data_IF_843906713135
#
_entry.id   IF_843906713135
#
_cell.length_a   1.000
_cell.length_b   1.000
_cell.length_c   1.000
_cell.angle_alpha   90.00
_cell.angle_beta   90.00
_cell.angle_gamma   90.00
#
_symmetry.space_group_name_H-M   'P 1'
#
loop_
_entity.id
_entity.type
_entity.pdbx_description
1 polymer ?
#
# COMPACT_ATOMS: atom_id res chain seq x y z
N UNK A 1 -22.09 -35.69 -6.81
CA UNK A 1 -22.02 -33.93 -7.16
C UNK A 1 -21.04 -33.63 -5.92
N UNK A 2 -21.86 -33.63 -4.76
CA UNK A 2 -21.59 -33.38 -3.62
C UNK A 2 -20.13 -33.94 -2.29
N UNK A 3 -20.55 -35.17 -3.30
CA UNK A 3 -18.66 -36.29 -2.05
C UNK A 3 -17.95 -36.11 -3.21
N UNK A 4 -17.98 -35.20 -4.59
CA UNK A 4 -16.86 -34.84 -5.73
C UNK A 4 -16.43 -33.51 -5.30
N UNK A 5 -17.01 -32.41 -4.78
CA UNK A 5 -16.91 -31.25 -4.38
C UNK A 5 -15.99 -31.12 -2.47
N UNK A 6 -16.57 -32.33 -2.02
CA UNK A 6 -15.93 -32.53 -0.82
C UNK A 6 -14.25 -33.26 -0.72
N UNK A 7 -14.60 -34.32 -1.68
CA UNK A 7 -12.76 -34.62 -2.24
C UNK A 7 -12.39 -33.26 -2.82
N UNK A 8 -12.47 -32.65 -3.32
CA UNK A 8 -11.53 -31.74 -4.08
C UNK A 8 -11.47 -30.27 -3.04
N UNK A 9 -12.27 -30.49 -2.22
CA UNK A 9 -12.04 -29.57 -0.94
C UNK A 9 -11.23 -29.61 -0.24
N UNK A 10 -10.99 -30.90 0.15
CA UNK A 10 -9.75 -31.79 0.70
C UNK A 10 -8.36 -31.82 0.35
N UNK A 11 -8.66 -31.73 -0.96
CA UNK A 11 -7.10 -32.12 -1.89
C UNK A 11 -6.78 -30.57 -1.68
N UNK A 12 -7.71 -29.69 -2.18
CA UNK A 12 -7.32 -28.43 -2.53
C UNK A 12 -6.58 -28.01 -0.72
N UNK A 13 -7.36 -28.20 0.29
CA UNK A 13 -6.85 -27.64 1.59
C UNK A 13 -5.25 -28.85 1.89
N UNK A 14 -4.86 -29.21 1.48
CA UNK A 14 -4.42 -30.80 1.84
C UNK A 14 -2.66 -30.06 0.93
N UNK A 15 -2.85 -29.81 -0.06
CA UNK A 15 -2.18 -28.92 -1.37
C UNK A 15 -1.67 -27.99 -0.46
N UNK A 16 -2.73 -27.19 0.06
CA UNK A 16 -2.29 -25.50 -0.03
C UNK A 16 -1.67 -25.61 1.83
N UNK A 17 -1.98 -26.55 2.92
CA UNK A 17 -1.83 -26.37 4.11
C UNK A 17 -0.33 -27.14 3.92
N UNK A 18 0.37 -28.19 2.87
CA UNK A 18 1.46 -28.26 2.67
C UNK A 18 2.49 -27.33 3.06
N UNK A 19 2.01 -25.65 3.55
CA UNK A 19 3.04 -24.80 3.69
C UNK A 19 4.13 -25.38 5.15
N UNK A 20 5.18 -24.77 3.72
CA UNK A 20 6.99 -24.45 5.01
C UNK A 20 7.19 -25.37 5.48
N UNK A 21 8.98 -25.83 4.92
CA UNK A 21 9.76 -26.57 6.06
C UNK A 21 10.29 -25.96 6.58
N UNK A 22 9.81 -24.21 6.81
CA UNK A 22 10.64 -22.94 7.89
C UNK A 22 9.49 -22.81 8.95
N UNK A 23 10.03 -22.53 9.63
CA UNK A 23 8.98 -23.03 11.37
C UNK A 23 7.88 -21.92 11.54
N UNK A 24 6.24 -22.25 11.71
CA UNK A 24 5.46 -21.77 12.29
C UNK A 24 6.14 -20.27 12.97
N UNK A 25 5.43 -18.83 12.26
CA UNK A 25 5.97 -17.69 13.45
C UNK A 25 5.73 -18.31 14.39
N UNK A 26 6.30 -17.63 15.64
CA UNK A 26 5.86 -17.67 17.01
C UNK A 26 4.57 -17.15 17.04
N UNK A 27 2.99 -18.10 17.84
CA UNK A 27 2.18 -17.87 17.61
C UNK A 27 1.55 -16.06 18.30
N UNK A 28 2.86 -15.32 18.25
CA UNK A 28 2.86 -13.90 18.86
C UNK A 28 2.94 -13.21 17.57
N UNK A 29 3.96 -13.19 16.22
CA UNK A 29 4.02 -12.66 15.28
C UNK A 29 3.17 -12.40 14.09
N UNK A 30 2.40 -11.45 13.61
CA UNK A 30 1.30 -11.35 12.38
C UNK A 30 1.54 -9.94 11.99
N UNK A 31 1.78 -10.10 10.49
CA UNK A 31 1.74 -8.46 9.81
C UNK A 31 0.39 -7.64 10.45
N UNK A 32 -0.53 -8.19 10.78
CA UNK A 32 -1.71 -7.59 11.82
C UNK A 32 -0.96 -7.18 12.78
N UNK A 33 -0.32 -7.28 14.00
CA UNK A 33 0.11 -7.03 15.12
C UNK A 33 0.98 -5.82 14.44
N UNK A 34 1.93 -5.83 13.81
CA UNK A 34 3.05 -4.61 13.72
C UNK A 34 1.96 -3.78 12.98
N UNK A 35 1.22 -3.88 11.83
CA UNK A 35 0.44 -2.86 11.66
C UNK A 35 -1.13 -2.00 12.64
N UNK A 36 -1.04 -2.84 13.91
CA UNK A 36 -1.88 -2.15 14.60
C UNK A 36 -0.93 -1.18 15.15
N UNK A 37 0.38 -1.71 15.86
CA UNK A 37 1.08 -0.89 16.24
C UNK A 37 1.92 0.48 15.67
N UNK A 38 1.88 0.52 13.96
CA UNK A 38 2.57 1.30 13.64
C UNK A 38 1.30 2.37 13.12
N UNK A 39 0.27 1.74 12.96
CA UNK A 39 -0.88 2.87 12.72
C UNK A 39 -1.35 3.79 13.53
N UNK A 40 -0.89 3.06 15.33
CA UNK A 40 -0.82 3.58 16.56
C UNK A 40 -0.07 4.76 16.17
N UNK A 41 1.06 4.71 16.24
CA UNK A 41 2.61 5.55 15.92
C UNK A 41 1.94 6.30 14.89
N UNK A 42 1.55 6.22 13.91
CA UNK A 42 1.51 7.35 12.74
C UNK A 42 0.42 8.71 13.27
N UNK A 43 -1.24 7.91 13.77
CA UNK A 43 -1.71 8.85 14.83
C UNK A 43 -0.48 9.72 16.21
N UNK A 44 0.54 9.18 16.37
CA UNK A 44 1.27 10.40 17.11
C UNK A 44 1.86 11.32 16.79
N UNK A 45 2.59 10.45 15.48
CA UNK A 45 3.42 11.47 14.48
C UNK A 45 2.29 12.81 13.67
N UNK A 46 1.12 12.23 13.47
CA UNK A 46 0.27 13.07 13.29
C UNK A 46 0.34 14.09 13.88
N UNK A 47 0.02 14.06 15.46
CA UNK A 47 -0.14 14.93 16.14
C UNK A 47 0.78 15.57 16.86
N UNK A 48 2.45 15.34 15.91
CA UNK A 48 3.50 16.14 16.27
C UNK A 48 3.57 17.22 15.12
N UNK A 49 3.38 16.52 14.17
CA UNK A 49 3.48 17.11 12.56
C UNK A 49 2.43 18.59 13.04
N UNK A 50 1.06 18.28 13.30
CA UNK A 50 0.19 19.54 14.10
C UNK A 50 0.65 20.47 14.81
N UNK A 51 1.57 20.01 15.79
CA UNK A 51 1.93 20.96 16.79
C UNK A 51 3.38 21.71 16.06
N UNK A 52 3.85 21.11 15.19
CA UNK A 52 5.11 21.57 14.66
C UNK A 52 4.44 22.56 13.60
N UNK A 53 3.44 22.52 12.71
CA UNK A 53 2.61 23.36 11.93
C UNK A 53 1.68 24.62 12.44
N UNK A 54 1.50 24.62 13.85
CA UNK A 54 1.31 25.27 14.45
C UNK A 54 1.93 26.73 15.23
N UNK A 55 3.16 25.60 15.62
CA UNK A 55 4.27 26.79 15.97
C UNK A 55 5.13 27.46 15.12
N UNK A 56 5.07 27.09 14.08
CA UNK A 56 5.89 27.33 12.83
C UNK A 56 4.87 29.05 12.55
N UNK A 57 3.75 28.70 12.63
CA UNK A 57 2.37 29.65 11.58
C UNK A 57 2.38 30.98 12.77
N UNK A 58 3.14 30.75 14.06
CA UNK A 58 3.35 31.69 15.05
C UNK A 58 4.80 32.50 14.96
N UNK A 59 5.94 31.75 14.64
CA UNK A 59 7.16 32.67 14.55
C UNK A 59 6.74 33.39 12.62
N UNK A 60 7.04 34.58 13.38
CA UNK A 60 6.81 35.61 12.21
C UNK A 60 8.10 35.70 11.51
N UNK A 61 9.05 34.72 11.94
CA UNK A 61 11.09 35.10 11.66
C UNK A 61 10.47 34.00 10.99
N UNK A 62 10.66 33.44 9.69
CA UNK A 62 10.70 32.08 8.41
C UNK A 62 12.02 31.52 7.82
N UNK A 63 12.96 31.72 9.33
CA UNK A 63 14.14 31.08 9.62
C UNK A 63 14.85 29.89 9.96
N UNK A 64 13.50 29.32 9.99
CA UNK A 64 13.24 27.95 11.60
C UNK A 64 12.76 26.62 10.65
N UNK A 65 12.70 26.74 9.61
CA UNK A 65 12.22 25.63 8.35
C UNK A 65 13.11 24.01 8.15
N UNK A 66 14.29 24.46 9.08
CA UNK A 66 15.13 23.35 9.12
C UNK A 66 14.74 22.50 10.23
N UNK A 67 14.44 23.01 11.55
CA UNK A 67 13.67 22.73 12.75
C UNK A 67 13.00 21.55 12.21
N UNK A 68 12.24 21.52 10.99
CA UNK A 68 11.10 20.82 10.73
C UNK A 68 11.82 19.44 10.14
N UNK A 69 12.81 19.62 9.73
CA UNK A 69 13.52 18.51 8.44
C UNK A 69 13.59 17.00 9.75
N UNK A 70 14.23 17.46 10.86
CA UNK A 70 14.07 15.76 11.79
C UNK A 70 13.10 14.92 12.13
N UNK A 71 11.76 15.46 12.14
CA UNK A 71 10.76 15.43 12.49
C UNK A 71 10.21 14.68 11.00
N UNK A 72 10.01 15.59 9.47
CA UNK A 72 10.02 15.20 8.21
C UNK A 72 11.01 13.67 7.69
N UNK A 73 12.09 13.62 8.42
CA UNK A 73 13.14 12.27 8.52
C UNK A 73 12.38 11.41 9.42
N UNK A 74 12.36 11.33 10.42
CA UNK A 74 11.59 10.52 11.29
C UNK A 74 10.21 10.24 10.67
N UNK A 75 9.04 10.85 10.00
CA UNK A 75 8.10 10.70 9.24
C UNK A 75 8.07 9.89 8.00
N UNK A 76 9.00 10.26 7.43
CA UNK A 76 9.38 9.43 6.02
C UNK A 76 9.89 7.94 6.34
N UNK A 77 10.64 7.86 7.90
CA UNK A 77 11.52 6.30 7.76
C UNK A 77 10.46 5.70 8.60
N UNK A 78 9.29 6.32 9.33
CA UNK A 78 8.34 5.38 9.19
C UNK A 78 7.10 4.93 8.52
N UNK A 79 7.43 5.51 7.28
CA UNK A 79 6.95 4.53 6.00
C UNK A 79 8.22 3.57 5.26
N UNK A 80 9.02 4.02 5.45
CA UNK A 80 10.31 3.00 5.45
C UNK A 80 10.30 1.24 5.75
N UNK A 81 9.90 1.75 7.20
CA UNK A 81 10.24 0.71 8.02
C UNK A 81 8.82 -0.04 7.70
N UNK A 82 7.55 0.81 7.39
CA UNK A 82 6.22 -0.20 6.65
C UNK A 82 6.72 -1.39 5.76
N UNK A 83 7.31 -0.37 4.51
CA UNK A 83 7.35 -1.25 3.33
C UNK A 83 8.46 -2.31 3.39
N UNK A 84 9.68 -1.81 4.54
CA UNK A 84 10.35 -2.56 4.88
C UNK A 84 10.18 -4.23 5.36
N UNK A 85 9.41 -3.79 6.26
CA UNK A 85 8.32 -5.08 7.04
C UNK A 85 7.55 -5.71 6.39
N UNK A 86 7.20 -5.43 5.48
CA UNK A 86 5.68 -5.23 4.46
C UNK A 86 6.57 -6.17 3.13
N UNK A 87 7.71 -6.05 2.47
CA UNK A 87 8.53 -7.19 2.06
C UNK A 87 9.35 -8.40 2.69
N UNK A 88 9.38 -8.11 4.18
CA UNK A 88 9.72 -9.54 4.64
C UNK A 88 8.56 -10.80 4.68
N UNK A 89 7.33 -9.69 4.80
CA UNK A 89 5.83 -10.76 5.23
C UNK A 89 5.62 -11.00 3.36
N UNK A 90 5.82 -10.43 2.20
CA UNK A 90 5.29 -10.71 1.10
C UNK A 90 6.39 -11.85 0.52
N UNK A 91 7.63 -12.03 1.13
CA UNK A 91 8.45 -13.21 0.54
C UNK A 91 8.21 -14.64 1.35
N UNK A 92 6.79 -14.37 2.31
CA UNK A 92 6.61 -15.15 3.27
C UNK A 92 5.44 -15.72 2.43
N UNK A 93 4.34 -15.06 2.65
CA UNK A 93 3.11 -15.75 1.91
C UNK A 93 2.39 -13.80 1.08
N UNK A 94 2.76 -13.89 -0.17
CA UNK A 94 2.48 -12.54 -0.85
C UNK A 94 0.67 -12.84 -0.76
N UNK A 95 -0.13 -13.87 -1.03
CA UNK A 95 -1.26 -13.80 -0.73
C UNK A 95 -2.26 -13.29 -0.01
N UNK A 96 -1.24 -13.69 1.23
CA UNK A 96 -1.90 -13.14 2.66
C UNK A 96 -1.86 -11.71 2.51
N UNK A 97 -0.39 -10.69 2.15
CA UNK A 97 -0.31 -9.64 1.72
C UNK A 97 -1.41 -8.96 0.57
N UNK A 98 -2.26 -9.66 -0.04
CA UNK A 98 -3.16 -8.90 -1.18
C UNK A 98 -4.61 -9.36 -0.24
N UNK A 99 -4.97 -10.55 0.61
CA UNK A 99 -6.14 -10.49 1.10
C UNK A 99 -6.17 -10.53 2.78
N UNK A 100 -5.25 -9.10 3.29
CA UNK A 100 -5.03 -8.84 4.90
C UNK A 100 -6.29 -9.21 5.14
N UNK A 101 -6.42 -9.36 6.98
CA UNK A 101 -7.01 -9.59 7.39
C UNK A 101 -7.38 -8.46 8.57
N UNK A 102 -6.47 -7.80 8.55
CA UNK A 102 -6.79 -6.25 9.43
C UNK A 102 -7.28 -5.52 8.97
N UNK A 103 -7.60 -5.41 7.49
CA UNK A 103 -8.04 -4.05 6.56
C UNK A 103 -9.73 -4.52 6.72
N UNK A 104 -10.48 -3.28 6.60
CA UNK A 104 -11.79 -3.11 6.26
C UNK A 104 -12.00 -3.73 4.65
N UNK A 105 -13.61 -3.82 4.85
CA UNK A 105 -14.32 -4.18 3.05
C UNK A 105 -14.26 -2.43 2.29
N UNK A 106 -14.09 -1.20 3.20
CA UNK A 106 -14.03 -0.15 2.94
C UNK A 106 -12.47 -0.02 2.22
N UNK A 107 -11.26 -0.28 3.15
CA UNK A 107 -10.16 0.05 2.80
C UNK A 107 -10.18 -1.20 1.42
N UNK A 108 -10.06 -2.29 1.24
CA UNK A 108 -10.19 -2.70 0.11
C UNK A 108 -10.55 -2.59 -1.00
N UNK A 109 -11.92 -2.17 -1.06
CA UNK A 109 -12.84 -1.55 -1.88
C UNK A 109 -11.65 0.08 -3.20
N UNK A 110 -10.46 0.21 -2.52
CA UNK A 110 -9.72 1.31 -2.90
C UNK A 110 -8.59 1.07 -3.18
N UNK A 111 -8.02 -0.37 -3.22
CA UNK A 111 -6.78 -0.55 -3.73
C UNK A 111 -6.13 -1.10 -4.57
N UNK A 112 -5.02 -0.70 -4.98
CA UNK A 112 -4.15 -1.34 -6.18
C UNK A 112 -3.03 -1.90 -6.05
N UNK A 113 -3.09 -3.28 -6.42
CA UNK A 113 -2.06 -3.95 -5.96
C UNK A 113 -1.43 -4.46 -4.58
N UNK A 114 -2.05 -4.81 -4.01
CA UNK A 114 -2.26 -4.41 -2.54
C UNK A 114 -1.74 -3.06 -1.14
N UNK A 115 -1.83 -2.28 -1.58
CA UNK A 115 -2.04 -0.97 -1.34
C UNK A 115 -2.74 -0.25 -1.77
N UNK A 116 -2.48 1.20 -1.63
CA UNK A 116 -3.23 2.35 -2.04
C UNK A 116 -2.27 2.93 -3.85
N UNK A 117 -2.79 3.71 -4.66
CA UNK A 117 -2.41 3.45 -5.81
C UNK A 117 -1.66 5.08 -5.69
N UNK A 118 -0.21 4.90 -5.95
CA UNK A 118 0.68 5.89 -6.08
C UNK A 118 0.80 7.34 -6.13
N UNK A 119 -0.63 7.20 -7.84
CA UNK A 119 -0.58 8.44 -8.12
C UNK A 119 -1.47 9.58 -7.15
N UNK A 120 -2.39 8.55 -6.63
CA UNK A 120 -3.21 9.25 -5.23
C UNK A 120 -2.19 10.56 -4.11
N UNK A 121 -0.84 10.35 -4.23
CA UNK A 121 0.22 11.03 -3.23
C UNK A 121 0.19 12.63 -3.91
N UNK A 122 -0.10 12.77 -5.30
CA UNK A 122 -0.28 13.54 -6.56
C UNK A 122 -1.05 14.05 -6.01
N UNK A 123 -2.67 13.75 -6.53
CA UNK A 123 -3.80 13.76 -6.40
C UNK A 123 -4.26 14.42 -4.88
N UNK A 124 -3.88 14.00 -3.56
CA UNK A 124 -3.89 14.88 -2.76
C UNK A 124 -3.34 15.89 -2.27
N UNK A 125 -2.27 16.06 -2.76
CA UNK A 125 -1.06 17.13 -2.25
C UNK A 125 -2.00 18.57 -3.72
N UNK A 126 -2.62 18.03 -4.58
CA UNK A 126 -3.38 19.22 -5.31
C UNK A 126 -4.65 19.01 -4.74
N UNK A 127 -5.20 18.40 -4.31
CA UNK A 127 -6.58 18.15 -3.35
C UNK A 127 -6.46 19.54 -2.30
N UNK A 128 -5.68 19.01 -1.71
CA UNK A 128 -4.90 19.81 -0.16
C UNK A 128 -4.79 21.45 -0.55
N UNK A 129 -3.69 21.45 -1.70
CA UNK A 129 -2.96 22.44 -2.36
C UNK A 129 -4.30 23.45 -2.58
N UNK A 130 -5.39 22.87 -2.88
CA UNK A 130 -6.86 23.90 -3.91
C UNK A 130 -7.39 24.19 -2.52
N UNK A 131 -7.54 23.67 -1.69
CA UNK A 131 -8.63 23.85 -0.69
C UNK A 131 -7.29 24.62 0.45
N UNK A 132 -6.29 25.26 0.85
CA UNK A 132 -5.62 25.64 1.02
C UNK A 132 -5.55 27.53 0.75
N UNK A 133 -5.48 27.02 -0.75
CA UNK A 133 -5.24 28.13 -1.66
C UNK A 133 -6.58 29.05 -1.64
N UNK A 134 -7.84 28.45 -1.41
CA UNK A 134 -8.92 28.90 -1.62
C UNK A 134 -9.05 29.44 -0.32
N UNK A 135 -8.85 28.72 0.98
CA UNK A 135 -8.98 29.24 2.49
C UNK A 135 -8.24 30.73 2.77
N UNK A 136 -7.70 30.81 1.80
CA UNK A 136 -5.98 32.16 2.02
C UNK A 136 -6.15 33.11 0.41
N UNK A 137 -7.47 33.22 -0.43
CA UNK A 137 -7.24 33.48 -1.42
C UNK A 137 -6.94 35.39 -1.28
N UNK A 138 -7.91 35.66 -0.14
CA UNK A 138 -7.35 37.46 0.22
C UNK A 138 -6.15 37.29 0.59
N UNK A 139 -5.17 36.58 1.24
CA UNK A 139 -4.01 36.88 1.57
C UNK A 139 -2.95 37.01 0.56
N UNK A 140 -3.32 36.12 -0.37
CA UNK A 140 -2.65 35.70 -1.67
C UNK A 140 -2.68 36.82 -2.54
N UNK A 141 -3.81 37.07 -2.98
CA UNK A 141 -4.08 38.48 -3.80
C UNK A 141 -3.37 40.09 -2.97
N UNK A 142 -2.90 39.87 -1.72
CA UNK A 142 -2.32 41.20 -0.86
C UNK A 142 -1.03 40.53 -1.05
N UNK A 143 -0.36 39.42 -1.58
CA UNK A 143 1.01 39.11 -1.48
C UNK A 143 1.52 38.87 -0.64
N UNK A 144 0.44 37.83 0.09
CA UNK A 144 0.97 37.43 1.68
C UNK A 144 1.23 36.11 1.41
N UNK A 145 2.32 35.68 1.39
CA UNK A 145 2.51 34.07 1.47
C UNK A 145 2.02 33.55 2.96
N UNK A 146 1.77 32.32 2.87
CA UNK A 146 1.91 31.27 4.60
C UNK A 146 2.46 30.50 4.39
N UNK A 147 3.31 29.67 3.31
CA UNK A 147 3.85 28.69 3.26
C UNK A 147 3.52 27.65 3.53
N UNK A 148 2.05 27.19 3.93
CA UNK A 148 1.64 26.44 3.19
C UNK A 148 1.47 25.60 1.92
N UNK A 149 1.11 24.61 1.22
CA UNK A 149 0.32 24.15 0.18
C UNK A 149 -0.43 25.03 -0.90
N UNK A 150 -0.90 25.98 -0.19
CA UNK A 150 -1.26 27.04 -1.40
C UNK A 150 -0.11 27.81 -1.82
N UNK A 151 0.60 28.07 -1.44
CA UNK A 151 1.80 28.82 -2.07
C UNK A 151 3.02 27.52 -2.82
N UNK A 152 2.68 26.91 -3.42
CA UNK A 152 3.02 25.78 -4.62
C UNK A 152 3.58 26.95 -5.43
N UNK A 153 5.01 26.50 -5.66
CA UNK A 153 6.09 27.78 -6.86
C UNK A 153 5.48 26.81 -8.38
N UNK A 154 5.49 27.76 -9.14
CA UNK A 154 5.35 27.14 -10.46
C UNK A 154 6.25 25.94 -10.77
N UNK A 155 7.37 26.24 -10.24
CA UNK A 155 8.83 25.10 -10.67
C UNK A 155 7.90 23.93 -9.88
N UNK A 156 7.69 24.01 -8.74
CA UNK A 156 7.16 22.54 -7.83
C UNK A 156 6.40 21.87 -8.52
N UNK A 157 5.31 22.48 -9.32
CA UNK A 157 4.31 22.29 -10.17
C UNK A 157 4.45 22.03 -11.16
N UNK A 158 5.46 22.07 -11.35
CA UNK A 158 6.23 21.80 -12.74
C UNK A 158 6.59 19.97 -12.91
N UNK A 159 7.22 20.16 -11.48
CA UNK A 159 8.21 18.68 -11.10
C UNK A 159 7.31 18.18 -10.61
N UNK A 160 6.32 18.38 -9.85
CA UNK A 160 5.31 17.67 -9.90
C UNK A 160 4.76 17.31 -10.77
N UNK A 161 4.36 17.78 -11.08
CA UNK A 161 3.08 16.95 -13.14
C UNK A 161 4.52 16.29 -13.71
N UNK A 162 5.65 16.10 -14.03
CA UNK A 162 6.34 15.42 -14.30
C UNK A 162 6.63 13.89 -13.51
N UNK A 163 6.56 14.24 -12.21
CA UNK A 163 6.70 13.10 -10.98
C UNK A 163 5.43 12.44 -12.09
N UNK A 164 4.02 13.09 -11.52
CA UNK A 164 2.79 12.23 -12.22
C UNK A 164 2.76 11.63 -13.38
N UNK A 165 3.59 12.47 -14.66
CA UNK A 165 3.17 11.69 -15.93
C UNK A 165 4.54 10.16 -15.70
N UNK A 166 5.20 10.43 -14.60
CA UNK A 166 5.99 9.10 -15.15
C UNK A 166 5.33 7.61 -13.95
N UNK A 167 4.89 8.56 -12.59
CA UNK A 167 4.59 7.90 -11.46
C UNK A 167 3.09 7.13 -12.56
N UNK A 168 2.41 7.68 -13.69
CA UNK A 168 1.31 6.95 -14.16
C UNK A 168 1.79 5.89 -15.23
N UNK A 169 3.28 6.31 -16.07
CA UNK A 169 3.18 5.06 -16.71
C UNK A 169 3.65 3.84 -16.22
N UNK A 170 4.43 4.14 -15.29
CA UNK A 170 4.75 2.43 -14.28
C UNK A 170 3.83 2.18 -13.57
N UNK A 171 2.83 2.79 -13.26
CA UNK A 171 1.51 2.06 -12.81
C UNK A 171 0.71 1.21 -13.98
N UNK A 172 0.67 1.74 -15.25
CA UNK A 172 0.15 1.23 -16.28
C UNK A 172 1.17 -0.32 -16.50
N UNK A 173 2.38 -0.21 -16.70
CA UNK A 173 3.02 -1.26 -16.71
C UNK A 173 2.92 -2.31 -15.46
N UNK A 174 2.08 -1.58 -14.65
CA UNK A 174 1.98 -2.96 -13.31
C UNK A 174 0.96 -3.31 -13.30
N UNK A 175 -0.02 -2.05 -14.07
CA UNK A 175 -1.39 -3.15 -13.87
C UNK A 175 -1.87 -4.12 -15.04
N UNK A 176 -0.85 -3.84 -16.58
CA UNK A 176 -0.81 -4.79 -17.55
C UNK A 176 -0.60 -6.16 -16.67
N UNK A 177 0.92 -6.15 -15.73
CA UNK A 177 1.06 -6.89 -15.35
C UNK A 177 0.46 -7.68 -14.74
N UNK A 178 -0.27 -6.73 -13.59
CA UNK A 178 -1.75 -7.77 -12.78
C UNK A 178 -2.53 -8.27 -13.55
N UNK A 179 -2.79 -8.01 -15.21
CA UNK A 179 -3.52 -8.42 -16.32
C UNK A 179 -3.23 -10.13 -16.47
N UNK A 180 -2.05 -10.06 -17.00
CA UNK A 180 -1.00 -11.01 -17.20
C UNK A 180 -1.37 -12.01 -16.26
N UNK A 181 -0.92 -11.91 -15.37
CA UNK A 181 -0.83 -12.83 -14.13
C UNK A 181 -2.13 -13.38 -13.72
N UNK A 182 -3.26 -12.12 -13.84
CA UNK A 182 -4.53 -12.96 -13.57
C UNK A 182 -5.04 -13.38 -15.27
N UNK A 183 -4.97 -13.36 -16.24
CA UNK A 183 -5.11 -14.09 -17.16
C UNK A 183 -4.33 -15.84 -17.25
N UNK A 184 -2.89 -15.66 -16.50
CA UNK A 184 -2.42 -17.20 -16.41
C UNK A 184 -3.06 -18.05 -15.77
N UNK A 185 -4.11 -17.69 -15.13
CA UNK A 185 -5.04 -18.91 -14.55
C UNK A 185 -5.88 -20.08 -15.48
N UNK A 186 -5.65 -19.77 -17.00
CA UNK A 186 -6.15 -20.47 -17.81
C UNK A 186 -5.18 -20.93 -18.81
N UNK A 187 -3.96 -20.65 -18.22
CA UNK A 187 -2.36 -20.90 -19.08
C UNK A 187 -2.64 -22.53 -19.31
N UNK A 188 -1.70 -22.70 -20.06
CA UNK A 188 -1.53 -24.30 -20.22
C UNK A 188 -1.53 -25.14 -19.36
N UNK A 189 -0.33 -24.91 -18.26
CA UNK A 189 0.34 -25.23 -17.23
C UNK A 189 -0.75 -25.88 -16.44
N UNK A 190 -1.97 -24.71 -15.76
CA UNK A 190 -2.74 -24.80 -15.42
C UNK A 190 -4.19 -25.71 -15.74
N UNK A 191 -4.47 -25.69 -17.25
CA UNK A 191 -5.31 -26.46 -17.51
C UNK A 191 -5.17 -27.94 -17.84
N UNK A 192 -3.53 -28.36 -18.09
CA UNK A 192 -3.15 -29.30 -17.93
C UNK A 192 -3.22 -30.02 -16.65
N UNK A 193 -2.67 -29.60 -15.42
CA UNK A 193 -2.53 -29.63 -13.76
C UNK A 193 -4.34 -30.52 -13.70
N UNK A 194 -5.33 -28.97 -14.03
CA UNK A 194 -6.44 -29.47 -13.42
C UNK A 194 -7.03 -30.71 -14.04
N UNK A 195 -6.80 -30.58 -15.48
CA UNK A 195 -7.47 -32.14 -16.20
C UNK A 195 -6.53 -32.99 -15.28
N UNK A 196 -5.00 -33.37 -14.67
CA UNK A 196 -4.83 -34.21 -14.51
C UNK A 196 -5.42 -34.83 -13.02
N UNK A 197 -5.70 -33.71 -12.40
CA UNK A 197 -6.00 -33.47 -11.18
C UNK A 197 -7.51 -34.64 -11.15
N UNK A 198 -8.27 -33.74 -12.08
CA UNK A 198 -9.74 -34.04 -12.63
C UNK A 198 -9.77 -35.91 -12.36
N UNK A 199 -8.91 -36.18 -13.76
CA UNK A 199 -8.93 -37.30 -13.96
C UNK A 199 -8.61 -38.50 -12.88
N UNK A 200 -7.53 -38.26 -12.02
CA UNK A 200 -7.04 -38.64 -10.63
C UNK A 200 -8.16 -38.95 -9.94
N UNK A 201 -8.81 -37.91 -9.25
CA UNK A 201 -10.16 -37.57 -8.22
C UNK A 201 -11.21 -38.70 -9.35
N UNK A 202 -11.39 -38.89 -10.73
CA UNK A 202 -11.94 -39.63 -11.07
C UNK A 202 -12.22 -41.19 -11.03
N UNK A 203 -10.89 -41.38 -11.07
CA UNK A 203 -9.86 -42.86 -10.92
C UNK A 203 -10.07 -43.60 -9.59
N UNK A 204 -10.43 -42.47 -8.51
CA UNK A 204 -10.38 -42.85 -6.89
C UNK A 204 -8.86 -42.89 -6.15
N UNK A 205 -7.94 -42.19 -7.02
CA UNK A 205 -6.45 -42.49 -6.31
C UNK A 205 -6.56 -40.20 -6.23
N UNK A 206 -5.95 -40.71 -5.22
CA UNK A 206 -5.77 -39.13 -4.36
C UNK A 206 -4.52 -38.75 -4.09
N UNK A 207 -3.14 -39.82 -4.50
CA UNK A 207 -2.17 -39.41 -4.77
C UNK A 207 -1.14 -39.58 -6.05
N UNK A 208 -0.42 -38.32 -6.40
CA UNK A 208 0.16 -38.47 -7.59
C UNK A 208 0.43 -37.22 -8.07
N UNK A 209 -0.13 -36.23 -8.04
CA UNK A 209 0.39 -34.79 -8.60
C UNK A 209 0.60 -33.30 -7.36
N UNK A 210 0.43 -33.90 -6.79
CA UNK A 210 0.87 -33.33 -5.52
C UNK A 210 1.81 -31.96 -5.29
N UNK A 211 3.26 -32.45 -6.37
CA UNK A 211 4.40 -31.84 -6.16
C UNK A 211 4.28 -31.06 -7.79
N UNK A 212 3.53 -31.56 -8.49
CA UNK A 212 3.21 -31.22 -9.77
C UNK A 212 2.41 -29.69 -9.46
N UNK A 213 1.19 -30.02 -8.76
CA UNK A 213 0.46 -28.73 -8.90
C UNK A 213 1.27 -27.54 -7.80
N UNK A 214 1.74 -27.90 -7.00
CA UNK A 214 2.69 -27.23 -5.78
C UNK A 214 3.53 -26.47 -6.74
N UNK A 215 4.24 -26.61 -7.11
CA UNK A 215 5.47 -26.62 -8.73
C UNK A 215 4.83 -25.50 -9.07
N UNK A 216 3.43 -25.25 -10.20
CA UNK A 216 3.41 -24.65 -10.52
C UNK A 216 2.48 -23.31 -9.94
N UNK A 217 1.76 -23.59 -8.65
CA UNK A 217 1.33 -22.65 -7.96
C UNK A 217 2.00 -22.18 -7.06
N UNK A 218 3.46 -22.27 -6.72
CA UNK A 218 4.49 -21.52 -6.38
C UNK A 218 4.90 -20.34 -7.66
N UNK A 219 5.30 -21.13 -8.41
CA UNK A 219 5.70 -20.23 -9.77
C UNK A 219 4.70 -18.81 -9.91
N UNK A 220 3.21 -18.99 -9.68
CA UNK A 220 2.44 -17.34 -9.60
C UNK A 220 2.44 -17.12 -8.79
N UNK A 221 2.89 -17.37 -7.51
CA UNK A 221 3.14 -16.85 -6.40
C UNK A 221 4.44 -15.98 -6.14
N UNK A 222 5.17 -16.30 -6.71
CA UNK A 222 6.74 -15.57 -7.15
C UNK A 222 6.38 -14.84 -8.05
N UNK A 223 5.73 -14.80 -8.85
CA UNK A 223 5.58 -13.62 -10.02
C UNK A 223 4.35 -12.67 -9.29
N UNK A 224 3.69 -12.68 -8.47
CA UNK A 224 2.27 -11.91 -7.39
C UNK A 224 3.61 -11.43 -6.66
N UNK A 225 4.10 -11.88 -6.01
CA UNK A 225 5.32 -11.28 -4.48
C UNK A 225 6.11 -10.08 -5.39
N UNK A 226 7.03 -10.34 -6.32
CA UNK A 226 7.65 -9.42 -7.48
C UNK A 226 6.91 -8.49 -7.81
N UNK A 227 5.64 -8.56 -7.87
CA UNK A 227 4.67 -7.29 -8.44
C UNK A 227 4.59 -6.48 -7.42
N UNK A 228 3.95 -7.24 -6.62
CA UNK A 228 3.59 -6.53 -4.77
C UNK A 228 4.72 -5.72 -4.66
N UNK A 229 6.06 -6.21 -4.38
CA UNK A 229 7.73 -5.44 -4.15
C UNK A 229 7.63 -3.96 -4.84
N UNK A 230 7.30 -4.36 -6.24
CA UNK A 230 7.50 -3.54 -7.23
C UNK A 230 6.58 -2.13 -6.78
N UNK A 231 5.46 -2.45 -6.79
CA UNK A 231 4.32 -1.77 -6.74
C UNK A 231 4.62 -0.69 -5.26
N UNK A 232 4.82 -1.78 -3.89
CA UNK A 232 5.10 -1.16 -2.76
C UNK A 232 6.84 0.00 -2.94
N UNK A 233 7.52 -0.42 -3.52
CA UNK A 233 8.69 0.33 -4.19
C UNK A 233 8.56 2.07 -4.45
N UNK A 234 7.46 1.69 -5.80
CA UNK A 234 6.57 3.24 -6.47
C UNK A 234 5.91 3.42 -5.49
N UNK A 235 5.40 2.95 -4.91
CA UNK A 235 4.16 4.14 -3.41
C UNK A 235 5.51 4.75 -2.74
N UNK A 236 6.53 3.79 -2.41
CA UNK A 236 7.54 4.68 -1.05
C UNK A 236 8.76 5.72 -1.72
N UNK A 237 8.82 5.54 -3.41
CA UNK A 237 9.47 6.02 -4.52
C UNK A 237 8.56 7.82 -4.65
N UNK A 238 7.59 7.73 -4.61
CA UNK A 238 6.61 8.41 -5.13
C UNK A 238 6.48 9.41 -3.83
N UNK A 239 5.77 8.68 -2.65
CA UNK A 239 5.59 9.44 -1.28
C UNK A 239 7.22 10.42 -0.96
N UNK A 240 8.18 9.86 -1.29
CA UNK A 240 9.76 10.39 -1.01
C UNK A 240 9.96 12.15 -1.87
N UNK A 241 9.50 11.34 -3.16
CA UNK A 241 9.41 12.30 -4.42
C UNK A 241 8.69 13.23 -4.07
N UNK A 242 7.76 13.40 -3.43
CA UNK A 242 6.79 14.23 -3.23
C UNK A 242 7.45 15.52 -1.73
N UNK A 243 7.88 14.51 -1.10
CA UNK A 243 8.28 15.06 0.06
C UNK A 243 9.42 16.31 -0.04
N UNK A 244 10.82 15.29 -0.97
CA UNK A 244 11.72 15.70 -1.63
C UNK A 244 11.54 17.06 -2.30
N UNK A 245 10.66 17.38 -3.14
CA UNK A 245 9.94 18.53 -3.82
C UNK A 245 9.40 19.73 -3.24
N UNK A 246 9.00 19.86 -1.94
CA UNK A 246 8.25 20.43 -1.30
C UNK A 246 9.51 21.37 -0.08
N UNK A 247 9.38 22.45 0.31
CA UNK A 247 9.84 22.80 1.81
C UNK A 247 9.13 21.93 2.84
N UNK A 248 10.31 22.73 3.57
CA UNK A 248 9.65 21.61 4.87
C UNK A 248 8.68 21.29 5.34
N UNK A 249 7.90 22.65 5.55
CA UNK A 249 6.90 23.42 5.76
C UNK A 249 5.72 22.64 5.21
N UNK A 250 5.80 22.90 3.97
CA UNK A 250 4.56 22.19 3.09
C UNK A 250 4.98 21.15 3.12
N UNK A 251 5.58 19.87 2.86
CA UNK A 251 6.10 18.43 3.16
C UNK A 251 5.40 18.26 4.49
N UNK A 252 5.59 19.10 5.79
CA UNK A 252 4.72 18.41 7.10
C UNK A 252 2.93 18.70 6.28
N UNK A 253 2.55 20.20 5.51
CA UNK A 253 1.37 19.85 5.61
C UNK A 253 0.75 18.08 4.67
N UNK A 254 1.95 18.07 3.90
CA UNK A 254 1.46 17.20 2.90
C UNK A 254 1.32 15.62 3.18
N UNK A 255 1.97 15.49 4.59
CA UNK A 255 2.19 14.46 5.58
C UNK A 255 1.13 14.12 6.90
N UNK A 256 0.85 15.43 6.90
CA UNK A 256 -0.81 15.72 8.12
C UNK A 256 -1.37 15.48 7.13
N UNK A 257 -1.75 15.49 5.82
CA UNK A 257 -3.27 15.55 4.42
C UNK A 257 -3.21 13.55 4.73
N UNK A 258 -1.90 13.10 4.39
CA UNK A 258 -1.66 11.90 4.13
C UNK A 258 -1.90 10.98 5.13
N UNK A 259 -1.40 11.61 6.67
CA UNK A 259 -1.91 10.49 7.92
C UNK A 259 -3.06 10.59 8.31
N UNK A 260 -3.74 12.14 8.20
CA UNK A 260 -5.20 12.16 8.22
C UNK A 260 -6.07 11.57 7.37
N UNK A 261 -5.85 11.04 6.05
CA UNK A 261 -7.03 10.87 5.06
C UNK A 261 -6.81 8.85 5.54
N UNK A 262 -5.61 8.54 5.74
CA UNK A 262 -5.17 7.23 6.06
C UNK A 262 -6.18 6.37 7.70
N UNK A 263 -5.90 7.48 8.30
CA UNK A 263 -6.60 7.04 9.67
C UNK A 263 -7.83 7.22 9.33
N UNK A 264 -8.24 8.57 9.37
CA UNK A 264 -9.82 8.13 8.73
C UNK A 264 -10.29 7.05 8.25
N UNK A 265 -10.16 7.07 6.98
CA UNK A 265 -10.77 5.81 5.84
C UNK A 265 -10.27 4.44 6.89
N UNK A 266 -9.21 4.38 7.36
CA UNK A 266 -9.11 2.72 8.38
C UNK A 266 -10.49 3.22 9.77
N UNK A 267 -10.73 3.96 10.19
CA UNK A 267 -11.45 4.54 11.62
C UNK A 267 -12.88 4.33 10.90
N UNK A 268 -13.16 4.45 9.62
CA UNK A 268 -14.56 4.52 8.79
C UNK A 268 -14.70 2.87 8.47
N UNK A 269 -13.83 2.33 8.31
CA UNK A 269 -13.67 1.13 7.57
C UNK A 269 -14.14 0.00 8.63
N UNK A 270 -13.61 0.44 9.49
CA UNK A 270 -13.90 -0.02 11.04
C UNK A 270 -15.28 -0.34 11.53
N UNK A 271 -15.68 1.22 11.68
CA UNK A 271 -17.09 1.18 11.90
C UNK A 271 -18.25 0.83 10.59
N UNK A 272 -17.74 1.14 9.30
CA UNK A 272 -18.71 0.78 8.52
C UNK A 272 -18.89 -0.90 8.20
N UNK A 273 -18.25 -1.42 8.49
CA UNK A 273 -17.90 -3.12 8.10
C UNK A 273 -19.06 -3.85 9.01
N UNK A 274 -20.17 -4.38 8.96
CA UNK A 274 -21.20 -5.40 9.57
C UNK A 274 -20.50 -5.98 10.28
N UNK A 275 -20.64 -6.23 11.77
CA UNK A 275 -20.65 -6.74 12.68
C UNK A 275 -20.95 -7.72 12.42
N UNK A 276 -20.39 -8.95 11.75
CA UNK A 276 -20.72 -10.40 11.54
C UNK A 276 -20.37 -11.10 12.91
#
# INVERSE_FOLDING_TARGET
MQQLLMNTKAFMAEAIHSQNPNPNPPPHETFHRFFDTWITQQNTYLEELVSAAKNHNHDQNGDDDDALVPLIERVVRHYEQYYHEKSDWERRDALAMLTPSWRSNLEDAFLWIGGWRPTLAVHLLYSKSGIQLDDKLEDLIRGLTTGDLGDLTPDQVKQIDELQKRTIHEERVFTEKLAKLQESVADRSMVEISNAVSEMIRRGNVAGNEAKVQSTLNSKNDEIETLLHMADDLRLEVLKAVVELLTPIQAVYFLIAAAELHLRLHEWGKKWSPQN
#
